data_IF_802132134324
#
_entry.id   IF_802132134324
#
_cell.length_a   1.000
_cell.length_b   1.000
_cell.length_c   1.000
_cell.angle_alpha   90.00
_cell.angle_beta   90.00
_cell.angle_gamma   90.00
#
_symmetry.space_group_name_H-M   'P 1'
#
loop_
_entity.id
_entity.type
_entity.pdbx_description
1 polymer ?
#
# COMPACT_ATOMS: atom_id res chain seq x y z
N UNK A 1 -2.72 -3.17 30.55
CA UNK A 1 -2.66 -2.39 29.21
C UNK A 1 -4.32 -2.27 28.43
N UNK A 2 -4.95 -0.73 29.03
CA UNK A 2 -6.15 -0.88 28.50
C UNK A 2 -5.98 0.19 27.34
N UNK A 3 -7.00 -0.34 26.14
CA UNK A 3 -7.00 0.34 25.10
C UNK A 3 -7.64 1.61 25.55
N UNK A 4 -7.40 3.03 24.65
CA UNK A 4 -8.08 3.73 24.95
C UNK A 4 -9.29 3.43 24.34
N UNK A 5 -10.54 3.34 25.07
CA UNK A 5 -12.00 2.58 24.77
C UNK A 5 -12.67 3.28 24.14
N UNK A 6 -12.40 4.45 23.08
CA UNK A 6 -13.36 5.61 22.49
C UNK A 6 -13.39 5.21 21.28
N UNK A 7 -12.30 4.49 20.80
CA UNK A 7 -12.47 3.65 18.93
C UNK A 7 -13.54 3.22 18.71
N UNK A 8 -14.24 4.09 18.03
CA UNK A 8 -15.87 3.48 17.48
C UNK A 8 -15.45 2.56 16.45
N UNK A 9 -15.31 0.51 17.61
CA UNK A 9 -15.03 -0.01 16.86
C UNK A 9 -15.79 -1.02 15.71
N UNK A 10 -17.22 -0.04 15.70
CA UNK A 10 -17.97 0.05 14.22
C UNK A 10 -17.92 0.63 13.30
N UNK A 11 -17.42 1.74 13.44
CA UNK A 11 -16.62 2.70 12.54
C UNK A 11 -15.48 1.83 11.60
N UNK A 12 -14.73 1.94 12.50
CA UNK A 12 -13.10 1.49 12.05
C UNK A 12 -13.38 0.08 11.19
N UNK A 13 -14.62 -1.20 12.26
CA UNK A 13 -14.46 -2.20 11.06
C UNK A 13 -15.42 -2.05 9.66
N UNK A 14 -16.42 -1.17 9.54
CA UNK A 14 -17.11 -0.70 8.49
C UNK A 14 -15.50 0.04 7.59
N UNK A 15 -15.04 0.88 7.92
CA UNK A 15 -13.88 1.41 6.98
C UNK A 15 -13.03 -0.04 6.50
N UNK A 16 -12.75 -0.88 7.41
CA UNK A 16 -11.76 -1.96 7.14
C UNK A 16 -12.92 -2.74 6.28
N UNK A 17 -14.44 -3.35 5.98
CA UNK A 17 -14.88 -4.24 4.93
C UNK A 17 -14.95 -3.21 3.62
N UNK A 18 -15.24 -2.35 3.67
CA UNK A 18 -14.82 -1.23 3.01
C UNK A 18 -13.77 -1.59 1.94
N UNK A 19 -12.44 -1.20 2.67
CA UNK A 19 -11.61 -1.57 1.72
C UNK A 19 -11.16 -2.88 1.12
N UNK A 20 -11.25 -3.79 2.06
CA UNK A 20 -11.66 -5.28 1.98
C UNK A 20 -12.57 -5.43 0.70
N UNK A 21 -13.41 -5.40 0.94
CA UNK A 21 -14.66 -5.74 -0.87
C UNK A 21 -14.22 -4.63 -1.65
N UNK A 22 -13.55 -3.67 -1.91
CA UNK A 22 -12.77 -2.92 -2.77
C UNK A 22 -11.77 -3.51 -3.42
N UNK A 23 -10.89 -4.04 -2.78
CA UNK A 23 -9.68 -4.60 -2.68
C UNK A 23 -9.93 -6.05 -3.69
N UNK A 24 -11.12 -6.63 -3.13
CA UNK A 24 -11.45 -8.00 -3.31
C UNK A 24 -11.73 -7.80 -4.77
N UNK A 25 -12.84 -6.43 -5.06
CA UNK A 25 -13.95 -6.55 -6.10
C UNK A 25 -12.50 -6.19 -7.66
N UNK A 26 -11.75 -5.19 -7.07
CA UNK A 26 -10.26 -5.33 -7.85
C UNK A 26 -9.42 -6.17 -8.35
N UNK A 27 -9.15 -7.17 -7.38
CA UNK A 27 -8.24 -8.78 -7.54
C UNK A 27 -9.09 -9.87 -8.56
N UNK A 28 -10.54 -9.64 -8.13
CA UNK A 28 -11.00 -10.65 -8.77
C UNK A 28 -11.04 -9.87 -10.70
N UNK A 29 -11.32 -9.16 -10.67
CA UNK A 29 -11.35 -8.27 -11.63
C UNK A 29 -10.05 -8.71 -12.97
N UNK A 30 -8.80 -7.95 -11.93
CA UNK A 30 -7.29 -8.57 -12.73
C UNK A 30 -7.23 -10.46 -12.71
N UNK A 31 -8.12 -11.13 -11.69
CA UNK A 31 -8.35 -12.53 -12.15
C UNK A 31 -8.74 -13.27 -13.01
N UNK A 32 -9.83 -12.32 -13.34
CA UNK A 32 -10.77 -12.99 -14.38
C UNK A 32 -9.98 -12.65 -16.12
N UNK A 33 -9.60 -11.25 -16.23
CA UNK A 33 -8.85 -11.27 -17.24
C UNK A 33 -7.63 -12.04 -17.60
N UNK A 34 -6.83 -12.24 -16.49
CA UNK A 34 -5.74 -13.61 -16.15
C UNK A 34 -6.09 -14.90 -16.70
N UNK A 35 -7.67 -14.99 -16.37
CA UNK A 35 -8.30 -16.41 -16.67
C UNK A 35 -8.49 -17.04 -17.71
N UNK A 36 -9.03 -15.63 -18.42
CA UNK A 36 -9.34 -15.31 -20.29
C UNK A 36 -8.27 -15.74 -20.85
N UNK A 37 -7.23 -15.32 -20.66
CA UNK A 37 -5.89 -15.06 -21.51
C UNK A 37 -5.51 -15.97 -21.39
N UNK A 38 -4.99 -17.13 -20.03
CA UNK A 38 -4.70 -18.02 -20.02
C UNK A 38 -5.39 -19.58 -20.55
N UNK A 39 -6.34 -19.12 -20.56
CA UNK A 39 -7.60 -20.06 -21.38
C UNK A 39 -7.40 -19.93 -22.87
N UNK A 40 -7.13 -18.63 -23.27
CA UNK A 40 -7.16 -19.18 -24.89
C UNK A 40 -5.79 -19.08 -25.48
N UNK A 41 -4.51 -19.04 -24.73
CA UNK A 41 -3.45 -18.67 -25.42
C UNK A 41 -2.58 -20.12 -24.88
N UNK A 42 -2.80 -20.95 -23.88
CA UNK A 42 -2.54 -22.35 -23.23
C UNK A 42 -3.24 -22.85 -22.85
N UNK A 43 -3.14 -24.34 -23.32
CA UNK A 43 -3.85 -25.72 -22.83
C UNK A 43 -4.08 -25.70 -21.35
N UNK A 44 -3.36 -24.60 -20.57
CA UNK A 44 -3.25 -24.39 -18.99
C UNK A 44 -4.37 -25.29 -18.72
N UNK A 45 -5.40 -25.52 -19.15
CA UNK A 45 -6.75 -25.63 -18.43
C UNK A 45 -6.93 -27.29 -18.71
N UNK A 46 -5.98 -28.21 -19.65
CA UNK A 46 -6.49 -29.15 -19.95
C UNK A 46 -5.48 -30.32 -19.05
N UNK A 47 -4.19 -29.72 -18.36
CA UNK A 47 -3.12 -30.20 -17.68
C UNK A 47 -3.33 -29.51 -15.80
N UNK A 48 -4.01 -28.46 -15.61
CA UNK A 48 -4.04 -27.62 -14.32
C UNK A 48 -4.93 -28.57 -13.95
N UNK A 49 -4.66 -29.45 -12.59
CA UNK A 49 -5.52 -29.65 -11.77
C UNK A 49 -6.79 -29.04 -10.81
N UNK A 50 -7.61 -28.62 -10.36
CA UNK A 50 -8.72 -27.89 -9.79
C UNK A 50 -7.83 -26.86 -8.50
N UNK A 51 -7.50 -27.30 -8.29
CA UNK A 51 -6.36 -26.26 -7.26
C UNK A 51 -6.03 -25.64 -7.64
N UNK A 52 -5.09 -25.62 -9.07
CA UNK A 52 -4.68 -24.42 -9.31
C UNK A 52 -5.23 -23.21 -10.14
N UNK A 53 -6.62 -23.76 -10.54
CA UNK A 53 -7.77 -22.76 -11.32
C UNK A 53 -8.23 -22.17 -9.92
N UNK A 54 -8.79 -22.32 -9.11
CA UNK A 54 -8.79 -21.87 -7.81
C UNK A 54 -7.78 -20.74 -7.25
N UNK A 55 -6.64 -21.41 -7.20
CA UNK A 55 -5.47 -20.18 -6.62
C UNK A 55 -5.44 -19.17 -7.44
N UNK A 56 -5.59 -19.43 -8.60
CA UNK A 56 -5.60 -17.92 -9.74
C UNK A 56 -6.48 -17.34 -9.61
N UNK A 57 -7.63 -17.68 -9.09
CA UNK A 57 -8.73 -16.91 -9.15
C UNK A 57 -8.94 -16.03 -7.80
N UNK A 58 -8.78 -16.89 -6.29
CA UNK A 58 -8.42 -16.56 -5.24
C UNK A 58 -7.22 -15.68 -4.96
N UNK A 59 -6.12 -16.01 -4.94
CA UNK A 59 -4.84 -15.55 -4.27
C UNK A 59 -4.48 -13.67 -5.09
N UNK A 60 -5.07 -13.53 -6.11
CA UNK A 60 -5.11 -12.00 -6.15
C UNK A 60 -6.40 -11.27 -5.97
N UNK A 61 -7.57 -11.55 -5.71
CA UNK A 61 -8.35 -11.59 -5.00
C UNK A 61 -8.17 -11.37 -3.22
N UNK A 62 -7.58 -12.30 -2.86
CA UNK A 62 -7.45 -11.84 -1.54
C UNK A 62 -6.00 -11.38 -0.81
N UNK A 63 -4.82 -11.01 -1.73
CA UNK A 63 -3.92 -9.98 -1.79
C UNK A 63 -4.26 -8.45 -2.13
N UNK A 64 -5.38 -8.44 -2.85
CA UNK A 64 -5.78 -7.43 -3.36
C UNK A 64 -6.60 -6.52 -1.87
N UNK A 65 -7.88 -7.40 -1.42
CA UNK A 65 -7.91 -7.38 -0.20
C UNK A 65 -7.01 -6.90 0.32
N UNK A 66 -6.68 -7.78 1.20
CA UNK A 66 -5.77 -6.84 2.36
C UNK A 66 -5.03 -5.94 2.10
N UNK A 67 -4.25 -5.48 1.00
CA UNK A 67 -3.28 -4.72 0.65
C UNK A 67 -4.51 -3.45 1.06
N UNK A 68 -5.65 -3.26 0.67
CA UNK A 68 -6.50 -2.14 0.77
C UNK A 68 -7.15 -2.17 2.00
N UNK A 69 -7.54 -3.34 2.35
CA UNK A 69 -7.98 -3.19 4.24
C UNK A 69 -6.65 -2.58 5.20
N UNK A 70 -5.46 -2.66 4.61
CA UNK A 70 -4.29 -2.35 5.67
C UNK A 70 -4.17 -0.92 5.23
N UNK A 71 -4.17 -0.15 4.18
CA UNK A 71 -4.15 0.96 3.58
C UNK A 71 -5.20 2.55 4.17
N UNK A 72 -6.73 1.33 4.33
CA UNK A 72 -8.23 1.97 5.03
C UNK A 72 -7.86 1.85 6.33
N UNK A 73 -7.22 1.16 7.11
CA UNK A 73 -6.52 1.03 8.75
C UNK A 73 -5.77 2.20 8.89
N UNK A 74 -4.77 2.25 8.16
CA UNK A 74 -3.83 3.70 8.45
C UNK A 74 -4.54 4.55 8.05
N UNK A 75 -5.51 4.43 7.34
CA UNK A 75 -6.02 6.23 6.80
C UNK A 75 -7.19 6.58 8.32
N UNK A 76 -7.66 5.59 9.15
CA UNK A 76 -8.59 5.49 9.79
C UNK A 76 -7.99 6.27 10.95
N UNK A 77 -6.51 5.22 11.24
CA UNK A 77 -5.61 5.97 12.31
C UNK A 77 -5.35 7.17 12.33
N UNK A 78 -4.61 7.90 11.12
CA UNK A 78 -4.39 8.97 11.35
C UNK A 78 -5.84 10.15 11.07
N UNK A 79 -7.04 9.71 10.76
CA UNK A 79 -7.80 10.30 10.96
C UNK A 79 -8.27 10.65 12.71
N UNK A 80 -8.21 9.70 13.64
CA UNK A 80 -8.40 9.46 14.80
C UNK A 80 -7.62 10.43 15.86
N UNK A 81 -6.22 10.17 15.12
CA UNK A 81 -4.93 10.90 15.78
C UNK A 81 -5.41 12.55 15.21
N UNK A 82 -5.19 12.86 13.79
CA UNK A 82 -5.94 13.93 13.81
C UNK A 82 -6.95 15.12 14.54
N UNK A 83 -8.02 13.77 15.23
CA UNK A 83 -9.12 14.66 15.73
C UNK A 83 -8.93 14.53 17.31
N UNK A 84 -8.04 13.96 17.42
CA UNK A 84 -7.11 14.10 19.26
C UNK A 84 -6.76 14.97 19.35
N UNK A 85 -5.99 15.28 18.45
CA UNK A 85 -5.09 16.77 18.33
C UNK A 85 -5.30 18.10 18.02
N UNK A 86 -7.10 17.92 17.89
CA UNK A 86 -7.66 19.17 17.32
C UNK A 86 -7.26 19.39 16.49
N UNK A 87 -6.13 18.71 15.49
CA UNK A 87 -5.99 19.28 14.09
C UNK A 87 -7.31 19.45 12.75
N UNK A 88 -7.70 20.36 12.54
CA UNK A 88 -8.58 20.65 11.07
C UNK A 88 -8.05 19.38 9.98
N UNK A 89 -9.04 18.41 9.76
CA UNK A 89 -9.08 17.55 8.90
C UNK A 89 -7.77 18.36 7.29
N UNK A 90 -7.04 18.18 7.00
CA UNK A 90 -5.95 18.35 6.42
C UNK A 90 -7.09 18.87 4.75
N UNK A 91 -7.06 20.19 4.76
CA UNK A 91 -8.11 20.95 4.01
C UNK A 91 -7.46 20.19 2.35
N UNK A 92 -8.16 19.69 2.05
CA UNK A 92 -8.12 19.41 0.71
C UNK A 92 -7.87 20.24 -0.42
N UNK A 93 -6.34 20.20 -0.69
CA UNK A 93 -5.87 21.52 -1.66
C UNK A 93 -7.33 21.97 -2.58
N UNK A 94 -7.59 23.24 -2.37
CA UNK A 94 -8.92 23.05 -3.73
C UNK A 94 -8.24 23.22 -4.99
N UNK A 95 -9.17 22.23 -5.30
CA UNK A 95 -8.89 21.26 -6.88
C UNK A 95 -8.90 22.68 -7.93
N UNK A 96 -7.50 22.69 -8.52
CA UNK A 96 -6.88 23.66 -9.68
C UNK A 96 -8.10 23.77 -10.37
N UNK A 97 -8.37 24.96 -10.92
CA UNK A 97 -9.39 24.53 -11.83
C UNK A 97 -9.39 24.01 -13.43
N UNK A 98 -7.57 24.12 -13.78
CA UNK A 98 -7.07 23.26 -14.50
C UNK A 98 -6.95 21.80 -14.65
N UNK A 99 -7.42 21.18 -15.62
CA UNK A 99 -7.28 18.83 -15.59
C UNK A 99 -5.62 19.14 -15.32
N UNK A 100 -5.11 19.86 -16.36
CA UNK A 100 -3.79 19.99 -16.66
C UNK A 100 -2.96 20.07 -14.99
N UNK A 101 -3.20 20.91 -14.20
CA UNK A 101 -2.34 21.03 -13.22
C UNK A 101 -3.25 19.82 -12.04
N UNK A 102 -4.38 19.78 -11.85
CA UNK A 102 -4.61 18.68 -10.98
C UNK A 102 -4.07 17.05 -11.62
N UNK A 103 -3.82 17.22 -12.66
CA UNK A 103 -2.93 15.63 -13.16
C UNK A 103 -1.71 15.69 -12.30
N UNK A 104 -1.22 17.42 -12.80
CA UNK A 104 0.43 16.99 -12.13
C UNK A 104 0.43 17.20 -11.16
N UNK A 105 -0.38 17.68 -9.72
CA UNK A 105 -0.66 17.93 -8.53
C UNK A 105 -0.95 16.72 -8.11
N UNK A 106 -1.78 16.18 -8.93
CA UNK A 106 -2.20 14.77 -8.48
C UNK A 106 -0.68 13.52 -8.52
N UNK A 107 -0.16 13.55 -9.80
CA UNK A 107 1.19 13.01 -9.76
C UNK A 107 2.40 13.08 -9.02
N UNK A 108 2.59 14.94 -8.87
CA UNK A 108 3.49 14.82 -7.31
C UNK A 108 3.23 14.31 -5.86
N UNK A 109 1.54 14.15 -5.92
CA UNK A 109 1.45 13.98 -4.39
C UNK A 109 1.62 12.38 -4.45
N UNK A 110 1.34 11.36 -5.80
CA UNK A 110 1.30 9.97 -5.84
C UNK A 110 2.04 9.98 -6.62
N UNK A 111 3.39 10.46 -6.41
CA UNK A 111 4.69 9.97 -7.82
C UNK A 111 5.49 8.60 -7.52
N UNK A 112 5.83 7.65 -6.08
CA UNK A 112 5.98 6.60 -6.13
C UNK A 112 4.90 5.37 -7.05
N UNK A 113 3.82 6.31 -6.94
CA UNK A 113 2.63 5.22 -7.29
C UNK A 113 2.49 5.09 -8.93
N UNK A 114 2.79 6.24 -9.60
CA UNK A 114 3.16 6.40 -11.27
C UNK A 114 3.93 5.46 -11.60
N UNK A 115 5.27 6.19 -10.72
CA UNK A 115 6.24 5.01 -10.76
C UNK A 115 6.59 3.47 -11.28
N UNK A 116 5.74 3.08 -9.85
CA UNK A 116 5.99 1.61 -10.06
C UNK A 116 4.57 1.05 -11.07
N UNK A 117 3.57 1.97 -11.06
CA UNK A 117 2.13 1.69 -12.26
C UNK A 117 2.93 2.14 -13.81
N UNK A 118 3.97 2.68 -14.02
CA UNK A 118 3.79 2.99 -15.24
C UNK A 118 5.87 1.84 -15.58
N UNK A 119 6.23 1.63 -14.39
CA UNK A 119 7.06 0.21 -14.92
C UNK A 119 6.31 -1.27 -14.95
N UNK A 120 4.98 -1.37 -14.01
CA UNK A 120 4.09 -2.25 -14.49
C UNK A 120 3.56 -2.19 -15.61
N UNK A 121 3.26 -1.00 -16.40
CA UNK A 121 2.58 -0.45 -17.85
C UNK A 121 3.67 -1.52 -18.55
N UNK A 122 4.86 -0.77 -18.40
CA UNK A 122 6.27 -0.88 -19.64
C UNK A 122 6.25 -2.67 -19.73
N UNK A 123 6.34 -3.20 -18.60
CA UNK A 123 5.98 -4.88 -18.43
C UNK A 123 5.27 -5.75 -19.31
N UNK A 124 4.02 -4.98 -19.01
CA UNK A 124 3.15 -5.36 -19.89
C UNK A 124 2.92 -4.76 -21.02
N UNK A 125 3.50 -3.84 -21.55
CA UNK A 125 3.58 -3.40 -22.83
C UNK A 125 4.70 -4.31 -23.54
N UNK A 126 5.81 -4.86 -23.09
CA UNK A 126 6.81 -5.49 -23.65
C UNK A 126 6.60 -6.79 -23.42
N UNK A 127 5.95 -7.43 -22.91
CA UNK A 127 5.28 -8.69 -22.53
C UNK A 127 4.22 -8.97 -23.95
N UNK A 128 3.44 -7.60 -24.14
CA UNK A 128 2.65 -7.97 -25.05
C UNK A 128 3.21 -7.65 -26.41
N UNK A 129 4.07 -7.39 -26.55
CA UNK A 129 4.81 -6.83 -27.70
C UNK A 129 5.45 -7.66 -28.00
N UNK A 130 6.14 -8.50 -27.33
CA UNK A 130 7.46 -9.47 -27.61
C UNK A 130 6.32 -11.02 -27.82
N UNK A 131 5.03 -11.10 -27.20
CA UNK A 131 4.40 -12.02 -27.67
C UNK A 131 3.27 -11.92 -28.84
N UNK A 132 3.65 -11.14 -29.66
CA UNK A 132 2.97 -11.04 -31.00
C UNK A 132 3.96 -11.84 -31.79
N UNK A 133 4.95 -11.90 -31.69
CA UNK A 133 5.51 -12.49 -33.01
C UNK A 133 5.60 -14.02 -32.31
N UNK A 134 5.49 -14.96 -33.60
CA UNK A 134 5.17 -16.36 -33.62
C UNK A 134 5.84 -17.02 -34.24
N UNK A 135 6.97 -16.71 -34.80
CA UNK A 135 8.20 -17.10 -35.72
C UNK A 135 9.35 -17.37 -35.42
N UNK A 136 9.93 -17.62 -33.62
CA UNK A 136 10.88 -17.95 -33.07
C UNK A 136 10.66 -19.25 -32.02
N UNK A 137 11.96 -19.95 -32.25
CA UNK A 137 11.87 -21.35 -31.29
C UNK A 137 12.22 -21.07 -29.75
N UNK A 138 11.26 -21.44 -29.10
CA UNK A 138 11.59 -21.60 -27.40
C UNK A 138 12.52 -21.46 -26.94
N UNK A 139 13.28 -21.93 -27.32
CA UNK A 139 14.74 -21.81 -26.97
C UNK A 139 15.69 -20.52 -27.25
N UNK A 140 15.40 -19.95 -28.23
CA UNK A 140 15.67 -18.72 -28.64
C UNK A 140 15.64 -17.48 -27.77
N UNK A 141 13.99 -17.99 -27.31
CA UNK A 141 13.19 -16.45 -26.29
C UNK A 141 13.78 -16.53 -25.53
N UNK A 142 14.42 -17.51 -24.57
CA UNK A 142 14.80 -17.62 -23.47
C UNK A 142 15.90 -17.27 -23.31
N UNK A 143 16.74 -16.76 -24.34
CA UNK A 143 18.18 -16.24 -24.59
C UNK A 143 18.18 -14.90 -25.09
N UNK A 144 17.17 -14.67 -25.31
CA UNK A 144 16.73 -13.02 -25.89
C UNK A 144 16.25 -12.51 -24.53
N UNK A 145 15.30 -13.30 -23.74
CA UNK A 145 14.70 -12.68 -22.25
C UNK A 145 15.92 -12.56 -21.53
N UNK A 146 17.09 -12.78 -21.51
CA UNK A 146 18.35 -12.00 -20.84
C UNK A 146 18.99 -11.17 -20.81
N UNK A 147 18.90 -10.49 -22.08
CA UNK A 147 18.99 -9.22 -22.58
C UNK A 147 18.33 -8.59 -22.37
N UNK A 148 16.83 -8.66 -22.80
CA UNK A 148 15.95 -7.85 -22.37
C UNK A 148 16.14 -7.69 -20.56
N UNK A 149 15.84 -8.51 -19.76
CA UNK A 149 15.80 -8.19 -18.91
C UNK A 149 17.07 -7.33 -18.05
N UNK A 150 18.52 -7.48 -18.70
CA UNK A 150 19.27 -6.94 -18.52
C UNK A 150 19.05 -5.13 -18.89
N UNK A 151 18.62 -4.56 -20.13
CA UNK A 151 17.72 -3.60 -20.38
C UNK A 151 16.65 -3.08 -19.47
N UNK A 152 15.85 -3.70 -18.87
CA UNK A 152 14.98 -3.85 -18.11
C UNK A 152 15.37 -2.96 -16.52
N UNK A 153 16.55 -3.60 -15.92
CA UNK A 153 17.05 -3.77 -14.64
C UNK A 153 17.95 -2.30 -15.11
N UNK A 154 18.83 -1.90 -16.43
CA UNK A 154 19.51 -0.81 -15.95
C UNK A 154 18.01 -0.01 -16.18
N UNK A 155 17.09 0.38 -16.81
CA UNK A 155 16.18 1.03 -17.10
C UNK A 155 15.08 1.66 -15.68
N UNK A 156 15.59 0.61 -15.01
CA UNK A 156 14.70 0.79 -14.04
C UNK A 156 15.51 1.36 -12.69
N UNK A 157 16.90 0.91 -12.91
CA UNK A 157 17.77 1.73 -12.16
C UNK A 157 17.85 3.69 -12.44
N UNK A 158 18.00 3.48 -13.69
CA UNK A 158 17.56 5.46 -14.22
C UNK A 158 16.24 5.93 -14.11
N UNK A 159 15.17 4.82 -13.62
CA UNK A 159 14.17 5.40 -13.45
C UNK A 159 14.10 5.76 -11.80
N UNK A 160 14.58 5.27 -10.95
CA UNK A 160 14.91 5.70 -10.26
C UNK A 160 15.71 6.17 -9.54
N UNK A 161 16.99 6.67 -10.23
CA UNK A 161 18.20 7.58 -9.95
C UNK A 161 17.34 8.89 -10.50
N UNK A 162 16.61 8.96 -11.87
CA UNK A 162 15.89 10.01 -12.26
C UNK A 162 15.10 10.58 -11.24
N UNK A 163 14.03 10.29 -10.36
CA UNK A 163 13.46 10.26 -9.42
C UNK A 163 13.93 10.71 -8.35
N UNK A 164 14.61 10.08 -8.01
CA UNK A 164 16.00 10.84 -6.58
C UNK A 164 16.39 12.08 -6.89
N UNK A 165 16.76 12.04 -7.98
CA UNK A 165 17.54 13.83 -8.33
C UNK A 165 16.22 14.49 -8.47
N UNK A 166 14.97 13.97 -8.64
CA UNK A 166 13.81 15.05 -8.84
C UNK A 166 13.19 15.41 -7.82
N UNK A 167 13.85 14.86 -6.26
CA UNK A 167 12.89 15.20 -5.26
C UNK A 167 13.48 16.31 -4.71
N UNK A 168 13.00 17.44 -4.51
CA UNK A 168 13.13 18.75 -3.53
C UNK A 168 13.65 18.01 -2.74
N UNK A 169 14.62 18.95 -2.02
CA UNK A 169 15.27 18.75 -0.84
C UNK A 169 14.66 18.50 0.62
N UNK A 170 13.50 19.36 0.56
CA UNK A 170 12.23 19.32 1.90
C UNK A 170 11.37 18.10 1.68
N UNK A 171 11.62 17.11 0.88
CA UNK A 171 10.49 15.73 0.71
C UNK A 171 12.16 14.71 1.45
N UNK A 172 13.14 15.22 1.01
CA UNK A 172 13.89 14.07 2.02
C UNK A 172 14.03 14.28 3.40
N UNK A 173 13.68 15.25 3.63
CA UNK A 173 13.58 15.99 5.04
C UNK A 173 12.74 15.40 5.98
N UNK A 174 11.30 15.70 5.58
CA UNK A 174 10.04 14.71 5.93
C UNK A 174 10.14 13.53 5.60
N UNK A 175 11.00 12.67 4.65
CA UNK A 175 11.03 11.23 4.80
C UNK A 175 12.05 11.39 6.10
N UNK A 176 12.94 12.04 6.41
CA UNK A 176 13.93 11.57 7.54
C UNK A 176 12.96 12.40 9.23
N UNK A 177 12.49 12.82 8.64
CA UNK A 177 10.86 13.36 10.18
C UNK A 177 10.19 11.65 10.03
N UNK A 178 9.70 11.44 9.43
CA UNK A 178 8.67 10.40 8.94
C UNK A 178 9.65 9.00 9.95
N UNK A 179 10.87 8.60 9.38
CA UNK A 179 11.59 7.71 9.76
C UNK A 179 11.67 8.08 10.87
N UNK A 180 11.60 9.07 11.63
CA UNK A 180 11.85 9.41 13.17
C UNK A 180 10.62 9.32 13.99
N UNK A 181 9.26 9.18 13.02
CA UNK A 181 8.20 8.95 13.46
C UNK A 181 7.85 8.22 15.05
N UNK A 182 8.90 7.06 15.00
CA UNK A 182 8.58 5.70 16.10
C UNK A 182 9.55 6.58 17.45
N UNK A 183 10.21 7.45 17.35
CA UNK A 183 10.99 8.12 18.45
C UNK A 183 10.06 8.92 19.15
N UNK A 184 8.96 9.52 18.19
CA UNK A 184 7.95 10.49 18.62
C UNK A 184 6.72 9.69 19.60
N UNK A 185 6.41 8.55 19.12
CA UNK A 185 5.36 7.77 19.35
C UNK A 185 5.62 6.87 20.73
N UNK A 186 6.85 6.27 20.62
CA UNK A 186 7.69 6.22 21.97
C UNK A 186 7.90 6.87 23.28
N UNK A 187 7.98 8.09 23.30
CA UNK A 187 7.95 9.58 23.92
C UNK A 187 6.48 9.65 24.01
N UNK A 188 5.59 9.72 23.48
CA UNK A 188 4.45 9.85 23.83
C UNK A 188 3.87 8.71 24.57
N UNK A 189 4.23 7.14 24.40
CA UNK A 189 4.11 6.10 25.31
C UNK A 189 4.59 6.41 26.77
N UNK A 190 5.59 6.79 26.44
CA UNK A 190 6.57 6.64 28.23
C UNK A 190 5.96 8.14 28.64
N UNK A 191 5.62 9.16 28.25
CA UNK A 191 4.90 10.68 28.59
C UNK A 191 3.76 10.33 29.42
N UNK A 192 2.85 9.25 28.77
CA UNK A 192 1.68 8.59 29.47
C UNK A 192 1.69 7.85 30.64
N UNK A 193 2.79 6.82 30.20
CA UNK A 193 3.21 5.79 31.49
C UNK A 193 4.12 6.56 32.52
N UNK A 194 4.63 7.39 32.42
CA UNK A 194 4.99 8.37 33.84
C UNK A 194 3.79 8.70 34.37
N UNK A 195 2.81 9.04 33.55
CA UNK A 195 1.54 10.07 34.19
C UNK A 195 0.88 9.42 35.25
N UNK A 196 0.31 7.82 34.69
CA UNK A 196 -0.36 6.72 35.16
C UNK A 196 0.82 6.41 36.84
N UNK A 197 1.79 6.15 36.46
CA UNK A 197 2.71 6.03 38.06
C UNK A 197 2.40 6.67 39.06
N UNK A 198 2.39 7.85 39.41
CA UNK A 198 1.94 8.80 40.56
C UNK A 198 0.48 8.59 41.00
N UNK A 199 -0.24 8.34 39.97
CA UNK A 199 -1.89 7.89 39.98
C UNK A 199 -2.00 6.36 40.74
N UNK A 200 -0.93 5.14 40.43
CA UNK A 200 -1.71 4.29 40.75
C UNK A 200 -0.32 3.53 42.52
N UNK A 201 0.72 4.60 42.63
CA UNK A 201 0.64 4.50 43.70
C UNK A 201 0.30 5.41 44.71
N UNK A 202 -0.47 6.33 44.41
CA UNK A 202 -1.23 6.89 45.35
C UNK A 202 -2.88 5.92 45.74
N UNK A 203 -3.34 5.53 45.17
CA UNK A 203 -4.40 4.63 44.97
C UNK A 203 -3.89 2.86 46.00
N UNK A 204 -2.77 2.99 45.64
CA UNK A 204 -2.11 1.85 46.48
C UNK A 204 -2.17 1.91 48.15
N UNK A 205 -1.25 3.13 48.00
CA UNK A 205 -1.35 3.83 49.68
C UNK A 205 -2.99 4.48 49.88
N UNK A 206 -3.72 4.77 49.62
CA UNK A 206 -5.20 4.70 49.67
C UNK A 206 -5.58 3.84 49.92
N UNK A 207 -5.03 1.95 49.47
CA UNK A 207 -5.85 0.89 50.03
C UNK A 207 -5.19 0.42 51.40
N UNK A 208 -4.00 0.91 51.66
CA UNK A 208 -3.30 0.50 52.41
C UNK A 208 -3.86 0.76 53.94
N UNK A 209 -3.81 2.28 53.91
CA UNK A 209 -4.49 3.04 54.75
C UNK A 209 -5.81 2.76 55.23
N UNK A 210 -6.68 2.07 54.64
CA UNK A 210 -7.98 1.48 54.77
C UNK A 210 -8.19 -0.15 55.15
N UNK A 211 -6.78 -0.24 55.17
CA UNK A 211 -7.01 -2.01 56.07
C UNK A 211 -6.36 -2.08 57.27
N UNK A 212 -5.36 -0.82 57.94
CA UNK A 212 -5.41 -1.11 59.23
C UNK A 212 -6.42 0.02 59.55
#
# INVERSE_FOLDING_TARGET
MKFPGDVNVEEYTKALKLGAVKGASFGFGLSAIGFVYLKRRTGFFNYAGGFHRMLLFVAPATLCAVVQMERQSRVYEEFERDRQQGLKPREMTQPSADLWDRINDYVKTNKYKFVVGGWAASMVASFWAVNRDKYMSKSQKIVQARVYAQGLTVLMLLGTVFLSVTEPKNDKQKALEQSKSWERDLLYVESANRKEKPIVEKLDIKKETKEE
#
